data_IF_476726760777
#
_entry.id   IF_476726760777
#
_cell.length_a   1.000
_cell.length_b   1.000
_cell.length_c   1.000
_cell.angle_alpha   90.00
_cell.angle_beta   90.00
_cell.angle_gamma   90.00
#
_symmetry.space_group_name_H-M   'P 1'
#
loop_
_entity.id
_entity.type
_entity.pdbx_description
1 polymer ?
#
# COMPACT_ATOMS: atom_id res chain seq x y z
N UNK A 1 -15.64 20.52 46.16
CA UNK A 1 -15.07 20.10 45.61
C UNK A 1 -13.86 20.62 45.01
N UNK A 2 -12.53 19.88 45.15
CA UNK A 2 -11.33 20.61 45.35
C UNK A 2 -10.55 20.76 44.27
N UNK A 3 -10.64 21.99 43.61
CA UNK A 3 -10.61 22.61 42.09
C UNK A 3 -8.74 22.74 42.02
N UNK A 4 -7.70 22.06 42.49
CA UNK A 4 -6.26 21.49 42.86
C UNK A 4 -6.89 20.12 42.18
N UNK A 5 -7.40 19.31 42.77
CA UNK A 5 -7.63 18.33 42.48
C UNK A 5 -8.14 17.75 40.56
N UNK A 6 -8.78 18.81 40.46
CA UNK A 6 -9.11 18.88 39.15
C UNK A 6 -8.16 19.21 37.99
N UNK A 7 -7.54 20.21 38.08
CA UNK A 7 -6.10 20.55 37.61
C UNK A 7 -5.08 19.65 37.41
N UNK A 8 -4.91 19.03 38.35
CA UNK A 8 -3.98 17.71 38.82
C UNK A 8 -4.41 16.86 37.77
N UNK A 9 -5.83 16.43 37.54
CA UNK A 9 -6.30 15.40 36.83
C UNK A 9 -6.03 15.76 35.63
N UNK A 10 -6.19 17.02 35.24
CA UNK A 10 -6.21 17.51 33.13
C UNK A 10 -4.70 17.81 33.12
N UNK A 11 -4.39 17.68 33.92
CA UNK A 11 -2.36 17.69 33.62
C UNK A 11 -1.74 16.42 33.56
N UNK A 12 -2.35 15.53 34.14
CA UNK A 12 -2.02 14.19 33.79
C UNK A 12 -2.70 13.26 32.83
N UNK A 13 -3.72 13.33 32.61
CA UNK A 13 -4.09 13.21 31.14
C UNK A 13 -3.80 14.05 30.05
N UNK A 14 -3.10 15.11 29.94
CA UNK A 14 -2.51 15.97 29.25
C UNK A 14 -1.00 15.36 28.93
N UNK A 15 -0.45 14.79 29.84
CA UNK A 15 0.63 14.09 30.12
C UNK A 15 0.95 12.82 29.81
N UNK A 16 0.06 12.40 29.81
CA UNK A 16 -0.35 10.74 29.05
C UNK A 16 -0.32 10.78 27.79
N UNK A 17 -1.52 11.65 27.17
CA UNK A 17 -1.64 11.56 25.96
C UNK A 17 -0.22 12.20 24.75
N UNK A 18 0.52 12.91 25.88
CA UNK A 18 1.94 13.45 25.41
C UNK A 18 2.71 12.44 25.05
N UNK A 19 3.23 11.19 26.25
CA UNK A 19 3.82 10.10 26.31
C UNK A 19 2.98 9.89 25.35
N UNK A 20 2.09 9.42 25.01
CA UNK A 20 1.65 8.02 24.22
C UNK A 20 2.09 8.77 22.85
N UNK A 21 1.49 10.10 22.70
CA UNK A 21 2.48 10.58 21.38
C UNK A 21 3.50 10.58 20.86
N UNK A 22 4.21 10.70 22.55
CA UNK A 22 5.89 10.81 21.95
C UNK A 22 6.44 9.23 21.96
N UNK A 23 5.94 8.01 22.36
CA UNK A 23 6.31 6.70 22.61
C UNK A 23 5.45 6.00 21.01
N UNK A 24 4.51 6.89 20.56
CA UNK A 24 4.25 6.37 19.06
C UNK A 24 5.20 6.95 17.96
N UNK A 25 6.24 7.95 18.17
CA UNK A 25 6.98 8.67 17.43
C UNK A 25 8.01 8.56 17.54
N UNK A 26 8.83 7.60 18.31
CA UNK A 26 9.94 6.75 18.54
C UNK A 26 10.08 5.45 18.16
N UNK A 27 9.33 4.75 17.36
CA UNK A 27 9.75 3.65 16.72
C UNK A 27 8.42 3.20 16.41
N UNK A 28 8.67 3.37 14.79
CA UNK A 28 8.44 2.94 13.87
C UNK A 28 9.26 3.19 12.32
N UNK A 29 9.94 2.32 11.82
CA UNK A 29 10.49 1.88 10.72
C UNK A 29 9.43 2.24 9.42
N UNK A 30 9.38 3.58 9.00
CA UNK A 30 8.27 3.61 7.71
C UNK A 30 9.38 4.21 6.67
N UNK A 31 9.08 3.34 5.56
CA UNK A 31 9.64 3.88 4.42
C UNK A 31 8.80 4.62 3.52
N UNK A 32 8.91 5.42 2.51
CA UNK A 32 8.29 6.02 1.47
C UNK A 32 8.82 5.50 0.36
N UNK A 33 7.89 5.46 -0.73
CA UNK A 33 8.17 5.65 -2.23
C UNK A 33 7.78 6.29 -2.98
N UNK A 34 8.01 6.34 -4.08
CA UNK A 34 7.36 7.59 -5.18
C UNK A 34 7.14 6.67 -6.64
N UNK A 35 6.59 6.68 -6.97
CA UNK A 35 6.06 6.01 -8.23
C UNK A 35 6.04 7.39 -9.18
N UNK A 36 7.38 7.10 -10.35
CA UNK A 36 6.98 7.82 -11.44
C UNK A 36 7.49 7.82 -12.57
N UNK A 37 7.52 6.37 -12.96
CA UNK A 37 7.74 5.82 -14.61
C UNK A 37 6.47 5.15 -14.72
N UNK A 38 6.23 4.94 -15.83
CA UNK A 38 5.62 3.73 -16.61
C UNK A 38 6.38 2.57 -16.40
N UNK A 39 5.35 1.31 -16.60
CA UNK A 39 5.94 0.16 -16.39
C UNK A 39 6.80 0.02 -17.31
N UNK A 40 7.12 0.65 -18.16
CA UNK A 40 8.49 0.48 -19.60
C UNK A 40 9.65 1.40 -19.07
N UNK A 41 9.75 2.15 -18.01
CA UNK A 41 10.49 3.69 -17.66
C UNK A 41 10.60 4.70 -17.88
N UNK A 42 9.15 4.92 -18.61
CA UNK A 42 8.99 5.99 -19.00
C UNK A 42 8.34 7.06 -18.33
N UNK A 43 9.41 8.22 -18.08
CA UNK A 43 8.69 9.33 -16.37
C UNK A 43 7.77 10.22 -17.04
N UNK A 44 6.75 10.02 -16.27
CA UNK A 44 5.34 10.82 -15.99
C UNK A 44 5.90 12.38 -15.54
N UNK A 45 4.31 13.22 -15.75
CA UNK A 45 4.23 14.10 -15.42
C UNK A 45 3.91 14.03 -13.07
N UNK A 46 4.31 15.34 -12.97
CA UNK A 46 5.50 15.32 -11.52
C UNK A 46 3.56 15.27 -10.56
N UNK A 47 2.46 15.07 -11.15
CA UNK A 47 0.68 15.42 -11.23
C UNK A 47 0.35 14.40 -10.54
N UNK A 48 1.23 12.90 -11.74
CA UNK A 48 0.36 11.59 -11.75
C UNK A 48 1.50 11.01 -10.44
N UNK A 49 2.21 11.47 -9.57
CA UNK A 49 3.01 10.74 -8.93
C UNK A 49 2.15 10.00 -7.57
N UNK A 50 2.49 8.47 -7.87
CA UNK A 50 1.83 7.94 -6.34
C UNK A 50 3.02 7.67 -5.25
N UNK A 51 2.46 8.49 -4.37
CA UNK A 51 3.26 8.04 -2.84
C UNK A 51 2.80 7.03 -2.20
N UNK A 52 3.44 6.01 -1.71
CA UNK A 52 3.40 4.74 -1.07
C UNK A 52 4.21 4.82 0.29
N UNK A 53 3.17 4.69 1.18
CA UNK A 53 4.35 4.31 2.89
C UNK A 53 3.86 3.43 3.38
N UNK A 54 5.02 2.68 3.84
CA UNK A 54 5.06 1.28 4.06
C UNK A 54 5.71 1.03 5.73
N UNK A 55 4.94 1.04 7.13
CA UNK A 55 5.40 0.48 8.21
C UNK A 55 4.36 0.13 8.85
N UNK A 56 5.31 -0.61 10.52
CA UNK A 56 4.82 -1.24 11.41
C UNK A 56 4.02 -0.46 12.38
N UNK A 57 2.53 -0.70 12.55
CA UNK A 57 1.82 -0.62 13.58
C UNK A 57 1.36 -1.93 14.51
N UNK A 58 2.08 -2.12 15.88
CA UNK A 58 2.20 -2.82 16.56
C UNK A 58 3.40 -4.15 15.67
N UNK A 59 2.34 -4.96 15.28
CA UNK A 59 2.60 -6.26 14.18
C UNK A 59 2.17 -6.52 13.23
N UNK A 60 1.03 -5.17 12.65
CA UNK A 60 0.72 -5.17 11.47
C UNK A 60 1.36 -4.07 10.49
N UNK A 61 1.22 -4.62 8.92
CA UNK A 61 1.37 -3.74 8.21
C UNK A 61 0.85 -2.41 7.77
N UNK A 62 1.20 -0.94 7.91
CA UNK A 62 0.04 -0.23 7.50
C UNK A 62 0.84 0.22 6.17
N UNK A 63 0.16 1.15 5.29
CA UNK A 63 0.18 1.25 4.16
C UNK A 63 -0.60 2.03 4.21
N UNK A 64 -0.30 3.75 3.50
CA UNK A 64 -0.47 4.80 3.23
C UNK A 64 -0.56 5.39 1.93
N UNK A 65 -1.06 5.79 1.05
CA UNK A 65 -1.62 6.09 0.05
C UNK A 65 -1.62 7.48 -0.45
N UNK A 66 -1.04 8.28 -1.30
CA UNK A 66 -1.42 9.49 -1.65
C UNK A 66 -1.43 9.43 -3.38
N UNK A 67 -2.36 9.46 -4.03
CA UNK A 67 -2.26 9.33 -5.84
C UNK A 67 -3.24 10.05 -6.56
N UNK A 68 -3.22 10.17 -7.51
CA UNK A 68 -4.21 11.16 -8.55
C UNK A 68 -5.53 10.41 -8.10
N UNK A 69 -6.48 10.96 -8.36
CA UNK A 69 -8.18 10.60 -8.70
C UNK A 69 -8.35 10.17 -9.68
N UNK A 70 -8.27 9.93 -10.87
CA UNK A 70 -9.18 9.71 -12.10
C UNK A 70 -10.23 9.13 -12.26
N UNK A 71 -11.35 7.76 -11.35
CA UNK A 71 -12.65 7.50 -11.47
C UNK A 71 -12.82 6.92 -12.83
N UNK A 72 -11.48 6.48 -13.52
CA UNK A 72 -11.50 5.33 -15.04
C UNK A 72 -11.23 4.78 -15.07
N UNK A 73 -12.01 3.37 -15.44
CA UNK A 73 -13.24 3.70 -15.05
C UNK A 73 -13.54 3.22 -13.85
N UNK A 74 -14.79 3.91 -13.28
CA UNK A 74 -15.85 4.20 -12.37
C UNK A 74 -15.97 2.93 -11.25
N UNK A 75 -15.46 2.99 -10.23
CA UNK A 75 -15.55 1.89 -9.37
C UNK A 75 -16.76 2.22 -8.14
N UNK A 76 -17.43 1.02 -7.70
CA UNK A 76 -18.50 1.31 -6.64
C UNK A 76 -18.09 2.44 -5.76
N UNK A 77 -19.40 3.10 -5.15
CA UNK A 77 -18.48 3.55 -3.58
C UNK A 77 -18.70 2.66 -2.04
N UNK A 78 -17.36 2.60 -2.05
CA UNK A 78 -17.65 1.51 -0.53
C UNK A 78 -16.72 1.75 0.31
N UNK A 79 -16.78 3.45 0.62
CA UNK A 79 -15.78 3.40 1.34
C UNK A 79 -16.58 3.92 3.29
N UNK A 80 -17.63 3.67 3.53
CA UNK A 80 -18.27 3.26 4.45
C UNK A 80 -18.62 1.76 4.93
N UNK A 81 -18.10 0.72 3.75
CA UNK A 81 -17.94 -0.83 3.90
C UNK A 81 -17.12 -1.45 2.89
N UNK A 82 -15.89 -1.26 3.33
CA UNK A 82 -14.67 -1.69 2.00
C UNK A 82 -14.46 -2.90 2.23
N UNK A 83 -14.24 -3.93 1.14
CA UNK A 83 -14.44 -5.08 0.71
C UNK A 83 -13.92 -5.53 -0.51
N UNK A 84 -13.46 -6.63 -0.47
CA UNK A 84 -12.93 -7.34 -1.73
C UNK A 84 -13.61 -7.15 -3.21
N UNK A 85 -12.63 -6.95 -3.81
CA UNK A 85 -13.42 -6.67 -5.58
C UNK A 85 -12.31 -7.50 -6.29
N UNK A 86 -13.23 -8.70 -6.96
CA UNK A 86 -12.22 -9.14 -8.11
C UNK A 86 -11.98 -8.46 -8.96
N UNK A 87 -10.86 -8.43 -9.36
CA UNK A 87 -10.13 -8.12 -11.23
C UNK A 87 -9.93 -6.73 -10.79
N UNK A 88 -9.45 -6.29 -9.81
CA UNK A 88 -9.36 -4.71 -8.96
C UNK A 88 -8.63 -3.87 -10.54
N UNK A 89 -7.42 -4.58 -10.99
CA UNK A 89 -6.26 -4.41 -11.64
C UNK A 89 -7.09 -3.89 -13.21
N UNK A 90 -8.39 -4.47 -13.15
CA UNK A 90 -9.54 -3.51 -14.74
C UNK A 90 -9.51 -2.17 -14.07
N UNK A 91 -9.67 -1.52 -12.98
CA UNK A 91 -10.06 -0.23 -12.68
C UNK A 91 -8.69 0.90 -12.42
N UNK A 92 -8.88 1.47 -11.60
CA UNK A 92 -8.44 2.55 -10.98
C UNK A 92 -7.37 1.96 -9.37
N UNK A 93 -6.36 1.55 -9.35
CA UNK A 93 -5.75 1.28 -8.73
C UNK A 93 -4.10 0.90 -7.96
N UNK A 94 -3.69 1.24 -6.95
CA UNK A 94 -2.29 0.69 -6.85
C UNK A 94 -2.33 -0.46 -5.54
N UNK A 95 -0.73 -1.22 -6.46
CA UNK A 95 -0.68 -2.41 -6.10
C UNK A 95 0.43 -2.59 -5.63
N UNK A 96 0.09 -3.39 -4.49
CA UNK A 96 1.44 -3.74 -3.38
C UNK A 96 2.05 -5.34 -3.46
N UNK A 97 3.64 -5.37 -4.07
CA UNK A 97 3.83 -6.67 -3.66
C UNK A 97 4.85 -7.08 -2.79
N UNK A 98 4.89 -8.04 -1.91
CA UNK A 98 5.77 -8.12 -1.35
C UNK A 98 6.32 -9.53 -1.33
N UNK A 99 7.25 -9.84 -1.52
CA UNK A 99 8.05 -10.87 -1.84
C UNK A 99 9.26 -11.54 -0.89
N UNK A 100 8.88 -13.17 -0.62
CA UNK A 100 9.99 -14.07 -0.05
C UNK A 100 11.17 -14.71 -1.00
N UNK A 101 12.28 -13.89 -2.33
CA UNK A 101 13.16 -14.06 -2.77
C UNK A 101 13.56 -15.77 -3.18
N UNK A 102 13.71 -16.68 -1.75
CA UNK A 102 13.54 -17.41 -1.42
C UNK A 102 12.78 -18.28 -1.71
N UNK A 103 11.44 -18.37 -1.08
CA UNK A 103 10.49 -19.51 -1.44
C UNK A 103 9.68 -18.88 -2.82
N UNK A 104 9.57 -17.62 -3.04
CA UNK A 104 8.92 -17.24 -4.28
C UNK A 104 7.67 -16.90 -4.11
N UNK A 105 7.44 -16.72 -2.37
CA UNK A 105 6.01 -16.79 -2.37
C UNK A 105 5.70 -15.00 -2.07
N UNK A 106 4.97 -15.29 -2.19
CA UNK A 106 4.15 -13.10 -1.77
C UNK A 106 2.64 -12.87 -1.94
N UNK A 107 2.57 -11.70 -1.55
CA UNK A 107 1.34 -11.33 -1.10
C UNK A 107 1.00 -10.00 -1.71
N UNK A 108 -0.24 -10.20 -2.60
CA UNK A 108 0.00 -8.79 -3.41
C UNK A 108 -1.29 -8.05 -2.80
N UNK A 109 -0.70 -7.11 -3.09
CA UNK A 109 -2.04 -6.25 -2.18
C UNK A 109 -2.51 -5.22 -3.47
N UNK A 110 -3.65 -5.22 -3.78
CA UNK A 110 -4.50 -4.24 -4.56
C UNK A 110 -5.78 -3.10 -3.60
N UNK A 111 -5.29 -2.05 -3.70
CA UNK A 111 -6.12 -0.62 -2.95
C UNK A 111 -6.71 -0.04 -4.07
N UNK A 112 -7.78 0.11 -3.81
CA UNK A 112 -8.74 0.88 -4.77
C UNK A 112 -9.08 2.45 -4.08
N UNK A 113 -9.60 3.25 -4.86
CA UNK A 113 -10.11 5.09 -4.05
C UNK A 113 -11.13 4.64 -3.73
N UNK A 114 -12.24 4.08 -3.56
CA UNK A 114 -13.86 3.82 -3.15
C UNK A 114 -13.73 2.78 -2.12
N UNK A 115 -12.46 2.38 -1.44
CA UNK A 115 -12.69 1.42 -0.60
C UNK A 115 -12.92 -0.34 -1.53
N UNK A 116 -12.10 -0.41 -2.12
CA UNK A 116 -12.35 -1.56 -3.08
C UNK A 116 -10.80 -1.75 -2.55
N UNK A 117 -10.86 -3.44 -2.28
CA UNK A 117 -9.52 -4.33 -2.33
C UNK A 117 -9.05 -5.30 -3.08
N UNK A 118 -8.02 -5.76 -2.85
CA UNK A 118 -7.65 -7.38 -3.15
C UNK A 118 -6.65 -7.78 -2.64
N UNK A 119 -6.90 -8.86 -2.13
CA UNK A 119 -5.61 -9.86 -1.45
C UNK A 119 -5.74 -10.92 -1.62
N UNK A 120 -4.25 -11.53 -2.43
CA UNK A 120 -4.06 -12.27 -2.79
C UNK A 120 -2.41 -13.30 -2.77
N UNK A 121 -2.19 -14.43 -2.00
CA UNK A 121 -1.16 -15.06 -1.81
C UNK A 121 -1.16 -15.87 -3.28
N UNK A 122 0.02 -15.67 -3.43
CA UNK A 122 0.59 -16.42 -4.51
C UNK A 122 1.68 -17.22 -3.92
N UNK A 123 2.26 -18.26 -5.18
CA UNK A 123 3.88 -18.78 -5.28
C UNK A 123 4.26 -19.14 -6.74
N UNK A 124 5.73 -18.42 -6.80
CA UNK A 124 5.87 -17.99 -8.01
C UNK A 124 4.91 -17.53 -9.15
N UNK A 125 5.55 -17.78 -10.27
CA UNK A 125 4.65 -16.71 -11.42
C UNK A 125 3.36 -16.73 -11.36
N UNK A 126 2.52 -16.33 -11.48
CA UNK A 126 0.87 -15.81 -11.56
C UNK A 126 0.18 -17.21 -11.31
N UNK A 127 0.77 -17.77 -10.20
CA UNK A 127 0.08 -19.10 -9.33
C UNK A 127 -0.58 -18.36 -7.86
N UNK A 128 -1.92 -18.21 -8.09
CA UNK A 128 -2.96 -17.76 -6.72
C UNK A 128 -2.76 -19.67 -5.93
N UNK A 129 -2.60 -18.97 -5.12
CA UNK A 129 -2.63 -20.28 -3.42
C UNK A 129 -3.88 -19.85 -2.24
N UNK A 130 -3.65 -18.24 -2.40
CA UNK A 130 -5.30 -17.91 -1.14
C UNK A 130 -6.00 -17.11 -1.92
N UNK A 131 -7.16 -16.77 -2.25
CA UNK A 131 -7.95 -15.50 -2.73
C UNK A 131 -8.67 -14.74 -1.74
N UNK A 132 -9.23 -13.77 -1.67
CA UNK A 132 -9.90 -12.96 -0.64
C UNK A 132 -9.57 -13.07 0.59
N UNK A 133 -8.39 -12.93 0.99
CA UNK A 133 -7.93 -12.34 2.57
C UNK A 133 -8.21 -10.81 2.32
N UNK A 134 -8.91 -10.69 4.18
CA UNK A 134 -9.68 -9.60 4.33
C UNK A 134 -8.50 -8.76 5.01
N UNK A 135 -8.68 -7.56 4.74
CA UNK A 135 -7.62 -6.13 5.12
C UNK A 135 -7.94 -6.34 6.94
N UNK A 136 -7.41 -6.07 7.71
CA UNK A 136 -7.80 -5.81 9.43
C UNK A 136 -8.42 -4.19 9.50
N UNK A 137 -8.34 -3.53 8.22
CA UNK A 137 -8.92 -2.41 8.04
C UNK A 137 -8.32 -1.40 7.02
N UNK A 138 -9.46 -1.34 6.37
CA UNK A 138 -9.27 0.22 5.50
C UNK A 138 -10.20 1.38 5.02
N UNK A 139 -9.23 2.41 5.30
CA UNK A 139 -10.31 4.02 4.92
C UNK A 139 -9.55 4.77 3.79
N UNK A 140 -10.48 5.23 3.18
CA UNK A 140 -10.51 5.95 2.42
C UNK A 140 -10.89 7.14 1.85
N UNK A 141 -10.02 8.66 1.51
CA UNK A 141 -10.62 9.75 1.42
C UNK A 141 -10.23 10.51 0.22
N UNK A 142 -11.42 10.87 -0.63
CA UNK A 142 -11.24 11.61 -1.96
C UNK A 142 -10.94 12.95 -1.66
N UNK A 143 -9.51 13.79 -1.75
CA UNK A 143 -9.87 14.99 -1.69
C UNK A 143 -8.93 15.89 -3.00
N UNK A 144 -9.62 16.41 -3.45
CA UNK A 144 -8.87 18.06 -3.88
C UNK A 144 -7.84 17.12 -5.26
N UNK A 145 -8.56 16.26 -5.98
CA UNK A 145 -8.26 15.33 -7.00
C UNK A 145 -7.10 14.33 -7.03
N UNK A 146 -6.88 13.77 -5.53
CA UNK A 146 -6.08 12.92 -5.01
C UNK A 146 -7.41 12.20 -4.65
N UNK A 147 -6.92 10.95 -3.98
CA UNK A 147 -6.90 9.75 -3.32
C UNK A 147 -6.23 9.34 -2.32
N UNK A 148 -6.52 9.08 -0.78
CA UNK A 148 -5.97 8.94 0.17
C UNK A 148 -6.16 7.55 0.67
N UNK A 149 -5.51 6.58 0.72
CA UNK A 149 -5.71 5.13 1.50
C UNK A 149 -5.16 5.25 2.33
N UNK A 150 -5.59 4.26 3.49
CA UNK A 150 -4.79 3.63 4.68
C UNK A 150 -5.36 2.24 4.88
N UNK A 151 -4.55 1.13 4.64
CA UNK A 151 -4.82 -0.30 4.75
C UNK A 151 -4.01 -0.37 5.68
N UNK A 152 -4.70 -1.67 6.57
CA UNK A 152 -3.75 -2.75 7.71
C UNK A 152 -3.84 -4.17 7.08
N UNK A 153 -3.00 -4.61 7.08
CA UNK A 153 -2.90 -6.17 6.41
C UNK A 153 -2.16 -7.07 7.88
N UNK A 154 -2.97 -8.12 8.38
CA UNK A 154 -2.77 -8.92 9.43
C UNK A 154 -1.65 -8.98 9.60
N UNK A 155 -0.77 -9.20 10.70
CA UNK A 155 0.71 -10.32 10.53
C UNK A 155 0.17 -11.55 10.01
N UNK A 156 -0.30 -12.23 10.03
CA UNK A 156 -0.76 -13.39 9.80
C UNK A 156 -0.61 -13.53 8.47
N UNK A 157 -1.21 -12.61 7.55
CA UNK A 157 -1.48 -12.73 5.89
C UNK A 157 -0.06 -12.32 5.61
N UNK A 158 1.12 -11.82 6.09
CA UNK A 158 1.60 -11.46 5.39
C UNK A 158 3.16 -12.96 4.86
N UNK A 159 3.72 -12.71 3.73
CA UNK A 159 4.62 -13.47 3.73
C UNK A 159 5.91 -13.54 5.12
N UNK A 160 6.32 -14.87 4.93
CA UNK A 160 7.33 -15.02 6.05
C UNK A 160 8.87 -14.23 5.56
N UNK A 161 9.24 -13.55 6.42
CA UNK A 161 10.68 -12.61 5.93
C UNK A 161 10.33 -12.68 4.13
N UNK A 162 9.32 -11.71 3.49
CA UNK A 162 9.24 -10.97 2.52
C UNK A 162 10.56 -9.80 3.14
N UNK A 163 11.58 -10.31 1.50
CA UNK A 163 12.76 -9.54 1.52
C UNK A 163 12.95 -8.39 0.08
N UNK A 164 12.19 -8.70 -0.36
CA UNK A 164 11.75 -8.03 -2.28
C UNK A 164 10.54 -7.59 -2.11
N UNK A 165 10.12 -6.31 -2.91
CA UNK A 165 9.08 -5.52 -3.26
C UNK A 165 9.12 -4.77 -4.47
N UNK A 166 7.76 -4.27 -4.75
CA UNK A 166 7.52 -3.47 -5.79
C UNK A 166 6.20 -2.69 -6.09
N UNK A 167 5.78 -2.06 -6.71
CA UNK A 167 4.38 -1.51 -6.78
C UNK A 167 4.20 -0.94 -7.41
N UNK A 168 2.77 -0.96 -8.24
CA UNK A 168 2.50 -0.33 -9.11
C UNK A 168 1.11 0.70 -9.30
N UNK A 169 0.72 1.50 -9.99
CA UNK A 169 -0.34 1.80 -10.05
C UNK A 169 -1.16 2.02 -11.47
N UNK A 170 -2.17 1.60 -11.72
CA UNK A 170 -3.23 1.19 -13.15
C UNK A 170 -4.22 2.05 -13.00
N UNK A 171 -4.73 3.21 -13.72
CA UNK A 171 -5.69 4.06 -14.29
C UNK A 171 -5.96 4.34 -15.61
N UNK A 172 -7.13 4.81 -15.99
CA UNK A 172 -7.77 5.29 -17.43
C UNK A 172 -8.25 3.65 -17.96
N UNK A 173 -8.90 3.87 -18.87
CA UNK A 173 -9.49 2.88 -19.95
C UNK A 173 -9.13 3.04 -21.58
N UNK A 174 -9.36 2.21 -21.79
CA UNK A 174 -8.91 1.66 -23.57
C UNK A 174 -7.76 2.63 -23.82
N UNK A 175 -7.46 3.23 -24.40
CA UNK A 175 -6.15 3.93 -25.14
C UNK A 175 -5.78 4.95 -24.46
N UNK A 176 -6.50 5.27 -23.36
CA UNK A 176 -5.81 6.15 -22.26
C UNK A 176 -5.49 5.36 -20.69
N UNK A 177 -5.45 4.27 -20.69
CA UNK A 177 -4.85 2.88 -19.74
C UNK A 177 -3.71 3.30 -19.69
N UNK A 178 -3.33 3.27 -18.29
CA UNK A 178 -1.92 3.67 -18.26
C UNK A 178 -1.47 2.79 -17.01
N UNK A 179 -0.04 1.98 -16.71
CA UNK A 179 0.40 1.34 -16.49
C UNK A 179 1.87 1.80 -15.83
N UNK A 180 1.81 2.42 -14.27
CA UNK A 180 2.99 2.54 -13.37
C UNK A 180 4.35 1.82 -12.48
N UNK A 181 4.79 1.63 -12.33
CA UNK A 181 5.70 0.78 -11.66
C UNK A 181 6.89 2.18 -10.65
N UNK A 182 7.12 1.28 -9.88
CA UNK A 182 8.49 1.81 -8.94
C UNK A 182 9.43 1.29 -9.08
N UNK A 183 9.36 -0.03 -9.87
CA UNK A 183 10.69 -0.43 -10.62
C UNK A 183 9.84 -0.84 -11.94
N UNK A 184 10.21 -0.32 -12.73
CA UNK A 184 9.70 -0.62 -14.21
C UNK A 184 10.50 -1.72 -14.64
N UNK A 185 10.89 -2.05 -16.21
CA UNK A 185 11.12 -3.01 -16.71
C UNK A 185 12.34 -1.88 -17.54
N UNK A 186 13.47 -2.42 -17.84
CA UNK A 186 13.89 -1.83 -18.70
C UNK A 186 13.30 -0.93 -20.15
N UNK A 187 13.42 0.21 -20.23
CA UNK A 187 12.64 0.80 -21.73
C UNK A 187 13.42 0.17 -23.03
N UNK A 188 12.68 -0.03 -23.80
CA UNK A 188 12.90 -0.63 -24.84
C UNK A 188 13.15 -2.09 -24.52
N UNK A 189 13.21 -2.70 -23.83
CA UNK A 189 13.16 -4.24 -23.47
C UNK A 189 12.46 -5.34 -24.52
N UNK A 190 13.25 -6.10 -24.98
CA UNK A 190 12.82 -6.84 -26.43
C UNK A 190 11.72 -8.17 -25.86
N UNK A 191 12.15 -8.45 -24.26
CA UNK A 191 11.72 -9.75 -23.39
C UNK A 191 9.85 -9.08 -23.16
N UNK A 192 10.04 -7.79 -22.86
CA UNK A 192 9.19 -7.51 -22.21
C UNK A 192 8.11 -6.61 -23.40
N UNK A 193 7.68 -7.07 -24.01
CA UNK A 193 6.52 -5.80 -24.98
C UNK A 193 5.46 -5.31 -24.52
N UNK A 194 4.77 -5.89 -23.35
CA UNK A 194 3.42 -5.00 -22.52
C UNK A 194 3.79 -5.51 -20.85
N UNK A 195 3.03 -4.80 -20.19
CA UNK A 195 2.74 -4.78 -18.73
C UNK A 195 2.61 -6.66 -17.91
N UNK A 196 3.67 -6.37 -17.28
CA UNK A 196 3.71 -7.93 -16.34
C UNK A 196 3.88 -7.53 -15.18
N UNK A 197 3.48 -7.19 -13.63
CA UNK A 197 2.90 -6.98 -12.68
C UNK A 197 4.22 -8.45 -11.78
N UNK A 198 3.88 -9.18 -12.35
CA UNK A 198 4.31 -10.48 -11.34
C UNK A 198 5.59 -10.95 -11.83
N UNK A 199 6.51 -9.87 -12.83
CA UNK A 199 8.09 -10.09 -12.88
C UNK A 199 8.61 -9.91 -12.04
N UNK A 200 8.97 -10.60 -10.94
CA UNK A 200 9.26 -11.06 -9.40
C UNK A 200 10.66 -10.70 -9.78
N UNK A 201 11.40 -10.44 -10.77
CA UNK A 201 12.99 -10.31 -10.99
C UNK A 201 13.21 -8.59 -11.07
N UNK A 202 11.95 -8.02 -11.01
CA UNK A 202 12.24 -6.70 -10.63
C UNK A 202 11.76 -5.90 -9.65
N UNK A 203 11.29 -6.91 -8.66
CA UNK A 203 11.38 -6.57 -7.07
C UNK A 203 12.62 -6.63 -6.56
N UNK A 204 12.53 -4.87 -5.73
CA UNK A 204 14.05 -4.66 -5.49
C UNK A 204 14.01 -5.29 -3.79
N UNK A 205 14.97 -4.81 -3.12
CA UNK A 205 15.43 -5.54 -1.81
C UNK A 205 14.54 -4.03 -1.13
N UNK A 206 13.71 -4.42 0.09
CA UNK A 206 13.14 -3.58 0.72
C UNK A 206 13.85 -3.81 2.50
N UNK A 207 13.89 -3.32 3.25
CA UNK A 207 14.52 -3.15 4.62
C UNK A 207 13.56 -2.68 5.57
N UNK A 208 12.10 -3.88 5.38
CA UNK A 208 11.13 -2.96 6.85
C UNK A 208 11.16 -3.98 8.03
N UNK A 209 11.61 -3.35 8.97
CA UNK A 209 11.68 -4.08 10.20
C UNK A 209 10.73 -3.91 11.29
N UNK A 210 9.99 -4.61 12.06
CA UNK A 210 9.54 -4.39 13.24
C UNK A 210 10.56 -3.88 14.08
N UNK A 211 10.15 -2.82 14.62
CA UNK A 211 10.85 -1.84 16.03
C UNK A 211 10.30 -2.97 17.11
N UNK A 212 11.58 -3.52 17.61
CA UNK A 212 11.51 -4.33 18.74
C UNK A 212 11.29 -3.56 19.81
N UNK A 213 10.21 -3.86 20.18
CA UNK A 213 9.11 -3.65 21.22
C UNK A 213 10.24 -4.43 22.57
N UNK A 214 10.99 -3.31 23.05
CA UNK A 214 12.01 -3.08 24.06
C UNK A 214 11.21 -3.54 25.38
#
# INVERSE_FOLDING_TARGET
>A
MNLVAIWLRSLLIILNIYKSKMLSIENSNSLSYVIKTTWDNKSIEANDYVTIQLGYNCSDLEINIDAPFYDDPSLPDWRENPRTFPKLYDFEVVEIFLLNDRTKNYLEIELGPKGQYLLLHLSGYRNVTCESIPLKSYETKIKEGHWFGRAFVNDEDLPEDFDRFNAYAIHGSNEQRRYLALFPVEENDPNHLKPDFHLLEQFKPIDLFRSDSS
#
